data_IF_598523614390
#
_entry.id   IF_598523614390
#
_cell.length_a   1.000
_cell.length_b   1.000
_cell.length_c   1.000
_cell.angle_alpha   90.00
_cell.angle_beta   90.00
_cell.angle_gamma   90.00
#
_symmetry.space_group_name_H-M   'P 1'
#
loop_
_entity.id
_entity.type
_entity.pdbx_description
1 polymer ?
#
# COMPACT_ATOMS: atom_id res chain seq x y z
N UNK A 1 -0.33 11.46 -13.10
CA UNK A 1 -1.43 11.39 -12.02
C UNK A 1 -2.57 10.39 -12.46
N UNK A 2 -1.87 9.31 -12.09
CA UNK A 2 -2.62 8.07 -12.07
C UNK A 2 -4.62 7.91 -12.62
N UNK A 3 -4.83 8.09 -13.92
CA UNK A 3 -6.41 7.61 -13.76
C UNK A 3 -7.02 6.37 -13.86
N UNK A 4 -7.02 6.14 -12.60
CA UNK A 4 -7.40 4.72 -12.43
C UNK A 4 -8.25 5.26 -11.50
N UNK A 5 -9.27 4.77 -12.11
CA UNK A 5 -11.03 4.91 -11.18
C UNK A 5 -11.00 4.44 -9.58
N UNK A 6 -10.15 5.06 -8.96
CA UNK A 6 -9.37 4.95 -7.58
C UNK A 6 -10.71 4.99 -6.30
N UNK A 7 -10.84 4.32 -5.65
CA UNK A 7 -11.73 4.69 -4.16
C UNK A 7 -11.05 5.82 -3.84
N UNK A 8 -11.55 7.24 -2.91
CA UNK A 8 -10.51 8.08 -2.42
C UNK A 8 -9.54 7.37 -1.32
N UNK A 9 -10.19 6.41 -0.56
CA UNK A 9 -9.07 5.61 0.61
C UNK A 9 -7.77 4.81 -0.27
N UNK A 10 -8.20 4.35 -1.59
CA UNK A 10 -7.18 3.19 -1.99
C UNK A 10 -6.06 4.73 -2.81
N UNK A 11 -6.62 6.17 -3.15
CA UNK A 11 -5.84 6.86 -3.40
C UNK A 11 -4.80 7.22 -1.93
N UNK A 12 -5.75 7.87 -1.17
CA UNK A 12 -4.80 8.21 0.17
C UNK A 12 -3.65 7.06 0.30
N UNK A 13 -3.99 5.42 0.57
CA UNK A 13 -3.24 4.43 0.58
C UNK A 13 -2.05 3.78 -0.31
N UNK A 14 -2.49 4.66 -1.30
CA UNK A 14 -1.05 4.63 -2.15
C UNK A 14 0.33 5.68 -2.54
N UNK A 15 -0.18 6.48 -2.46
CA UNK A 15 0.18 7.94 -1.76
C UNK A 15 1.09 8.02 -0.37
N UNK A 16 0.43 6.75 0.55
CA UNK A 16 1.12 6.85 1.89
C UNK A 16 2.61 5.92 1.40
N UNK A 17 2.04 5.28 0.44
CA UNK A 17 2.99 3.95 0.04
C UNK A 17 4.40 4.83 -0.78
N UNK A 18 3.91 5.19 -1.55
CA UNK A 18 5.17 6.57 -2.01
C UNK A 18 5.69 7.13 -0.95
N UNK A 19 4.94 7.64 -0.41
CA UNK A 19 5.79 8.57 0.57
C UNK A 19 6.92 7.90 1.74
N UNK A 20 6.34 6.56 2.14
CA UNK A 20 6.93 6.09 3.48
C UNK A 20 7.42 4.92 3.02
N UNK A 21 7.18 4.28 1.51
CA UNK A 21 8.04 3.33 1.19
C UNK A 21 7.12 2.02 1.75
N UNK A 22 7.79 0.91 1.60
CA UNK A 22 7.44 -0.67 2.23
C UNK A 22 6.78 -0.94 3.58
N UNK A 23 5.46 -0.68 4.25
CA UNK A 23 4.92 -0.90 5.13
C UNK A 23 3.90 -1.95 5.20
N UNK A 24 3.68 -2.06 6.67
CA UNK A 24 2.67 -3.39 6.97
C UNK A 24 1.23 -2.60 7.39
N UNK A 25 0.50 -3.64 7.26
CA UNK A 25 -1.09 -3.31 7.13
C UNK A 25 -1.38 -2.26 8.58
N UNK A 26 -0.74 -2.81 9.62
CA UNK A 26 -1.03 -1.82 11.03
C UNK A 26 -0.17 -0.63 10.80
N UNK A 27 1.11 -0.07 10.22
CA UNK A 27 1.54 1.23 9.95
C UNK A 27 0.99 1.50 9.22
N UNK A 28 -0.13 1.21 7.88
CA UNK A 28 -0.84 2.22 6.99
C UNK A 28 -2.17 2.37 7.68
N UNK A 29 -2.24 1.63 8.95
CA UNK A 29 -3.93 2.34 9.25
C UNK A 29 -3.54 3.52 10.48
N UNK A 30 -2.16 3.37 11.13
CA UNK A 30 -1.70 4.02 12.06
C UNK A 30 -1.06 5.71 11.69
N UNK A 31 -1.57 5.68 9.99
CA UNK A 31 -0.42 6.84 9.15
C UNK A 31 -1.79 7.08 7.91
N UNK A 32 -2.57 6.60 8.13
CA UNK A 32 -3.86 7.44 7.60
C UNK A 32 -4.86 7.61 8.01
N UNK A 33 -5.38 7.86 9.16
CA UNK A 33 -6.53 8.01 10.08
C UNK A 33 -7.43 6.92 9.41
N UNK A 34 -6.97 6.01 8.66
CA UNK A 34 -8.61 4.98 8.32
C UNK A 34 -8.82 4.14 9.28
N UNK A 35 -10.00 3.52 9.27
CA UNK A 35 -10.58 1.94 9.79
C UNK A 35 -9.47 1.12 9.37
N UNK A 36 -8.76 -0.02 10.28
CA UNK A 36 -8.47 -1.32 9.90
C UNK A 36 -9.13 -1.74 8.45
N UNK A 37 -10.53 -1.88 8.36
CA UNK A 37 -11.26 -2.25 7.52
C UNK A 37 -11.27 -1.78 6.21
N UNK A 38 -10.85 -0.19 6.36
CA UNK A 38 -11.33 0.13 5.06
C UNK A 38 -9.85 0.34 4.27
N UNK A 39 -8.78 0.49 5.36
CA UNK A 39 -7.70 -0.27 4.75
C UNK A 39 -7.66 -1.52 3.79
N UNK A 40 -7.90 -2.02 4.34
CA UNK A 40 -7.58 -3.80 3.87
C UNK A 40 -8.28 -3.71 2.58
N UNK A 41 -9.89 -2.46 2.12
CA UNK A 41 -10.50 -2.48 1.53
C UNK A 41 -9.88 -1.96 0.24
N UNK A 42 -8.93 -0.58 0.95
CA UNK A 42 -7.80 0.18 -0.01
C UNK A 42 -7.00 -0.33 -0.65
N UNK A 43 -6.08 -1.42 0.09
CA UNK A 43 -5.05 -2.63 -0.07
C UNK A 43 -5.50 -3.66 -1.13
N UNK A 44 -6.59 -4.06 -1.10
CA UNK A 44 -7.40 -5.20 -2.30
C UNK A 44 -7.48 -4.11 -3.53
N UNK A 45 -7.77 -3.33 -3.43
CA UNK A 45 -8.29 -2.36 -4.14
C UNK A 45 -7.15 -2.00 -5.59
N UNK A 46 -6.34 -1.47 -4.59
CA UNK A 46 -4.88 -1.15 -5.15
C UNK A 46 -3.82 -2.93 -6.09
N UNK A 47 -4.13 -3.64 -5.14
CA UNK A 47 -3.72 -5.13 -5.34
C UNK A 47 -4.05 -5.68 -6.90
N UNK A 48 -5.91 -5.36 -6.94
CA UNK A 48 -6.63 -6.05 -7.70
C UNK A 48 -6.25 -5.14 -9.18
N UNK A 49 -6.08 -3.51 -8.75
CA UNK A 49 -5.67 -2.65 -10.23
C UNK A 49 -3.81 -2.70 -10.39
N UNK A 50 -3.22 -3.92 -9.48
CA UNK A 50 -2.18 -3.85 -9.72
C UNK A 50 -0.68 -3.03 -9.62
N UNK A 51 -0.93 -1.93 -8.47
CA UNK A 51 -0.78 -1.13 -8.21
C UNK A 51 0.51 -1.51 -6.86
N UNK A 52 0.25 -2.35 -6.50
CA UNK A 52 0.97 -2.56 -5.46
C UNK A 52 1.52 -3.95 -5.55
N UNK A 53 2.17 -4.11 -4.48
CA UNK A 53 3.02 -5.60 -3.95
C UNK A 53 3.12 -6.27 -2.62
N UNK A 54 2.55 -7.20 -2.51
CA UNK A 54 3.08 -7.86 -1.30
C UNK A 54 3.84 -8.49 -1.36
N UNK A 55 4.89 -8.81 0.20
CA UNK A 55 6.11 -9.31 0.21
C UNK A 55 6.12 -9.91 1.63
N UNK A 56 6.82 -10.71 1.84
CA UNK A 56 7.27 -11.02 3.29
C UNK A 56 8.01 -10.07 3.87
N UNK A 57 7.66 -10.32 5.42
CA UNK A 57 8.35 -9.42 5.96
C UNK A 57 9.41 -10.54 6.81
N UNK A 58 10.96 -9.87 5.68
CA UNK A 58 12.04 -11.20 6.54
C UNK A 58 12.20 -11.28 8.21
N UNK A 59 11.93 -9.76 9.24
CA UNK A 59 11.85 -9.75 10.24
C UNK A 59 11.06 -10.44 11.37
N UNK A 60 9.51 -10.70 10.78
CA UNK A 60 8.45 -11.69 11.04
C UNK A 60 7.70 -11.86 10.05
N UNK A 61 7.64 -13.39 9.60
CA UNK A 61 7.12 -14.10 8.34
C UNK A 61 5.54 -13.99 8.34
N UNK A 62 5.10 -13.92 9.73
CA UNK A 62 3.63 -13.96 9.88
C UNK A 62 3.17 -12.48 9.33
N UNK A 63 3.57 -11.47 9.21
CA UNK A 63 3.00 -9.94 8.68
C UNK A 63 3.80 -10.14 7.38
N UNK A 64 2.75 -9.27 6.51
CA UNK A 64 2.97 -8.98 4.95
C UNK A 64 3.62 -7.34 5.17
N UNK A 65 4.32 -6.82 4.32
CA UNK A 65 4.49 -5.90 3.77
C UNK A 65 4.28 -5.35 2.48
N UNK A 66 3.48 -4.14 2.57
CA UNK A 66 2.71 -3.38 0.99
C UNK A 66 3.65 -2.38 0.71
N UNK A 67 3.79 -2.91 -0.88
CA UNK A 67 5.21 -1.35 -1.69
C UNK A 67 4.64 -0.91 -2.87
N UNK A 68 4.47 -0.15 -3.11
CA UNK A 68 4.11 0.61 -4.36
C UNK A 68 5.34 -0.36 -5.46
N UNK A 69 4.33 -0.37 -6.77
CA UNK A 69 4.78 -0.77 -7.72
C UNK A 69 5.64 -0.26 -8.04
N UNK A 70 5.37 1.24 -8.71
CA UNK A 70 6.40 2.35 -9.12
C UNK A 70 7.57 2.71 -8.15
N UNK A 71 7.78 2.38 -6.63
CA UNK A 71 8.66 2.78 -5.90
C UNK A 71 9.69 1.58 -6.28
N UNK A 72 9.39 0.61 -6.65
CA UNK A 72 10.79 -0.23 -7.38
C UNK A 72 11.18 0.31 -8.26
N UNK A 73 11.28 1.33 -9.03
CA UNK A 73 11.93 1.96 -10.22
C UNK A 73 13.31 2.79 -9.69
N UNK A 74 14.16 2.62 -8.93
CA UNK A 74 15.45 3.06 -8.76
C UNK A 74 16.48 2.51 -9.77
N UNK A 75 16.63 3.74 -10.95
CA UNK A 75 17.36 3.91 -11.95
C UNK A 75 18.92 3.30 -11.02
N UNK A 76 19.64 2.65 -12.09
CA UNK A 76 20.93 1.86 -11.90
C UNK A 76 22.11 3.30 -11.34
#
# INVERSE_FOLDING_TARGET
MHDVNLPPSSRTVLQLLDEGGAMTHKEIVSRSNLAPRTVRYALKKLKENQLIIEKFNFRDARQIIYQNRESQQVPA
#
